data_IF_559205811899
#
_entry.id   IF_559205811899
#
_cell.length_a   1.000
_cell.length_b   1.000
_cell.length_c   1.000
_cell.angle_alpha   90.00
_cell.angle_beta   90.00
_cell.angle_gamma   90.00
#
_symmetry.space_group_name_H-M   'P 1'
#
loop_
_entity.id
_entity.type
_entity.pdbx_description
1 polymer ?
#
# COMPACT_ATOMS: atom_id res chain seq x y z
N UNK A 1 -8.51 9.08 11.18
CA UNK A 1 -8.06 7.66 11.21
C UNK A 1 -7.28 7.16 9.64
N UNK A 2 -6.46 6.09 10.04
CA UNK A 2 -6.02 5.73 8.25
C UNK A 2 -6.65 4.39 7.82
N UNK A 3 -6.77 4.21 6.77
CA UNK A 3 -7.07 3.00 5.92
C UNK A 3 -5.61 2.47 5.04
N UNK A 4 -5.90 1.71 5.13
CA UNK A 4 -4.64 0.84 3.94
C UNK A 4 -5.45 -0.62 3.15
N UNK A 5 -4.99 -0.93 2.34
CA UNK A 5 -5.48 -1.72 1.84
C UNK A 5 -4.25 -2.20 0.70
N UNK A 6 -4.29 -3.04 -0.16
CA UNK A 6 -3.88 -3.78 -1.31
C UNK A 6 -4.40 -4.04 -2.71
N UNK A 7 -3.30 -4.33 -3.76
CA UNK A 7 -3.68 -5.19 -5.01
C UNK A 7 -2.23 -5.35 -5.57
N UNK A 8 -3.01 -6.68 -6.40
CA UNK A 8 -1.84 -7.77 -6.71
C UNK A 8 -1.89 -9.20 -5.97
N UNK A 9 -2.21 -8.98 -5.05
CA UNK A 9 -2.05 -9.93 -4.38
C UNK A 9 -2.90 -11.91 -4.96
N UNK A 10 -3.72 -12.06 -5.82
CA UNK A 10 -3.90 -13.24 -6.34
C UNK A 10 -3.24 -12.80 -7.80
N UNK A 11 -2.47 -12.10 -8.05
CA UNK A 11 -1.76 -11.80 -9.34
C UNK A 11 -0.57 -12.64 -9.28
N UNK A 12 0.13 -13.77 -10.39
CA UNK A 12 1.07 -14.23 -10.55
C UNK A 12 2.59 -13.55 -10.90
N UNK A 13 2.19 -12.33 -11.40
CA UNK A 13 3.38 -11.38 -12.37
C UNK A 13 2.81 -9.66 -11.77
N UNK A 14 4.09 -9.25 -11.86
CA UNK A 14 4.28 -8.30 -11.17
C UNK A 14 4.05 -8.13 -10.03
N UNK A 15 4.17 -6.30 -9.17
CA UNK A 15 4.49 -6.09 -8.17
C UNK A 15 3.27 -6.73 -7.23
N UNK A 16 3.16 -6.59 -5.73
CA UNK A 16 2.42 -6.02 -4.80
C UNK A 16 2.14 -4.79 -4.38
N UNK A 17 1.48 -4.05 -4.32
CA UNK A 17 1.30 -2.67 -4.29
C UNK A 17 0.25 -2.91 -2.91
N UNK A 18 0.39 -2.02 -2.13
CA UNK A 18 -0.21 -1.42 -0.77
C UNK A 18 -0.04 0.66 -0.96
N UNK A 19 -1.86 0.22 -0.30
CA UNK A 19 -1.99 2.03 -0.16
C UNK A 19 -2.01 2.11 1.00
N UNK A 20 -1.82 3.73 1.60
CA UNK A 20 -2.84 4.03 2.61
C UNK A 20 -3.10 5.47 2.53
N UNK A 21 -4.26 5.93 3.08
CA UNK A 21 -5.03 7.27 3.43
C UNK A 21 -5.43 7.80 4.89
N UNK A 22 -5.47 9.14 4.73
CA UNK A 22 -6.18 9.30 5.50
C UNK A 22 -6.91 11.00 4.94
N UNK A 23 -8.24 10.35 5.22
CA UNK A 23 -9.30 11.95 4.68
C UNK A 23 -9.40 12.85 6.02
N UNK A 24 -9.58 13.79 5.60
CA UNK A 24 -10.28 14.90 7.04
C UNK A 24 -11.53 14.44 7.08
N UNK A 25 -11.44 14.78 8.14
CA UNK A 25 -13.27 14.92 8.52
C UNK A 25 -14.23 15.13 7.79
N UNK A 26 -15.24 15.18 8.35
CA UNK A 26 -16.90 15.96 7.72
C UNK A 26 -16.69 15.85 5.65
N UNK A 27 -17.38 16.83 5.01
CA UNK A 27 -17.24 17.05 3.93
C UNK A 27 -16.37 17.27 3.05
N UNK A 28 -14.95 17.47 3.79
CA UNK A 28 -13.61 17.76 3.12
C UNK A 28 -13.37 16.40 3.02
N UNK A 29 -13.41 15.09 3.30
CA UNK A 29 -12.99 14.29 3.41
C UNK A 29 -14.07 13.35 2.35
N UNK A 30 -14.94 14.02 1.70
CA UNK A 30 -15.62 13.09 0.90
C UNK A 30 -15.56 13.45 -0.08
N UNK A 31 -14.98 11.89 -0.87
CA UNK A 31 -14.49 11.44 -1.98
C UNK A 31 -15.62 11.38 -3.24
N UNK A 32 -15.81 12.01 -4.15
CA UNK A 32 -16.83 12.24 -5.30
C UNK A 32 -17.11 10.62 -5.91
N UNK A 33 -17.82 10.03 -5.88
CA UNK A 33 -17.62 8.48 -6.54
C UNK A 33 -16.58 7.90 -5.73
N UNK A 34 -16.37 7.87 -4.85
CA UNK A 34 -15.56 6.73 -3.81
C UNK A 34 -16.79 5.93 -3.82
N UNK A 35 -16.40 4.70 -4.00
CA UNK A 35 -17.03 3.49 -3.93
C UNK A 35 -15.97 1.64 -4.10
N UNK A 36 -16.28 0.57 -3.44
CA UNK A 36 -15.21 -0.59 -3.76
C UNK A 36 -14.71 -0.39 -5.53
N UNK A 37 -13.12 -0.26 -5.68
CA UNK A 37 -12.25 0.05 -6.76
C UNK A 37 -12.51 -0.91 -7.71
N UNK A 38 -13.14 -2.50 -7.23
CA UNK A 38 -13.27 -3.13 -8.25
C UNK A 38 -15.08 -3.10 -9.37
N UNK A 39 -15.31 -1.73 -8.78
CA UNK A 39 -16.86 -1.65 -9.17
C UNK A 39 -16.67 -0.28 -10.10
N UNK A 40 -15.62 0.27 -9.82
CA UNK A 40 -15.10 1.45 -10.73
C UNK A 40 -14.62 0.93 -12.29
N UNK A 41 -15.26 1.96 -13.57
CA UNK A 41 -14.59 1.79 -14.51
C UNK A 41 -13.04 2.59 -14.52
N UNK A 42 -12.03 2.04 -15.26
CA UNK A 42 -10.90 2.54 -15.12
C UNK A 42 -10.93 4.03 -15.01
N UNK A 43 -11.41 5.02 -15.98
CA UNK A 43 -11.93 6.28 -16.37
C UNK A 43 -12.27 6.61 -15.21
N UNK A 44 -13.67 5.90 -14.17
CA UNK A 44 -13.93 6.90 -12.97
C UNK A 44 -12.77 6.49 -11.93
N UNK A 45 -11.70 5.13 -11.51
CA UNK A 45 -11.29 5.00 -10.95
C UNK A 45 -9.58 6.19 -11.25
N UNK A 46 -9.49 6.13 -11.91
CA UNK A 46 -8.35 7.28 -12.46
C UNK A 46 -8.98 8.73 -12.03
N UNK A 47 -10.35 9.26 -12.39
CA UNK A 47 -10.67 10.47 -11.38
C UNK A 47 -10.87 10.55 -9.81
N UNK A 48 -11.29 8.99 -9.44
CA UNK A 48 -11.07 9.13 -7.80
C UNK A 48 -9.96 9.05 -7.23
N UNK A 49 -8.87 8.66 -8.13
CA UNK A 49 -7.27 8.70 -7.45
C UNK A 49 -6.76 10.12 -7.83
N UNK A 50 -7.75 11.05 -8.74
CA UNK A 50 -7.12 12.20 -8.30
C UNK A 50 -7.75 13.42 -7.25
N UNK A 51 -9.07 12.57 -6.66
CA UNK A 51 -9.23 13.32 -6.07
C UNK A 51 -9.43 12.79 -4.64
N UNK A 52 -8.92 11.50 -4.26
CA UNK A 52 -8.24 10.98 -3.22
C UNK A 52 -7.18 11.86 -3.12
N UNK A 53 -6.04 11.40 -3.83
CA UNK A 53 -4.32 12.47 -3.95
C UNK A 53 -4.64 14.06 -3.46
N UNK A 54 -5.93 14.45 -3.90
CA UNK A 54 -5.84 15.96 -3.62
C UNK A 54 -6.61 16.23 -2.60
N UNK A 55 -7.63 15.97 -1.36
CA UNK A 55 -8.12 15.62 -1.05
C UNK A 55 -7.34 15.48 0.59
N UNK A 56 -7.08 14.30 -0.05
CA UNK A 56 -6.35 13.44 1.86
C UNK A 56 -5.61 14.22 1.96
N UNK A 57 -5.43 14.20 3.49
CA UNK A 57 -4.25 15.02 4.51
C UNK A 57 -3.16 14.09 4.49
N UNK A 58 -3.07 12.99 4.48
CA UNK A 58 -1.94 11.86 4.37
C UNK A 58 -2.33 10.71 3.38
N UNK A 59 -1.39 10.75 2.43
CA UNK A 59 -1.18 9.05 1.65
C UNK A 59 -0.01 8.60 1.11
N UNK A 60 0.27 7.53 1.16
CA UNK A 60 1.27 6.67 0.63
C UNK A 60 1.01 6.07 -0.18
N UNK A 61 2.03 5.25 -1.03
CA UNK A 61 2.19 4.21 -1.64
C UNK A 61 2.87 3.07 -1.46
N UNK A 62 3.22 1.89 -1.50
CA UNK A 62 4.49 1.11 -1.17
C UNK A 62 3.97 -0.14 -1.99
N UNK A 63 5.49 -0.70 -3.26
CA UNK A 63 5.30 -1.56 -3.98
C UNK A 63 6.62 -2.51 -3.61
N UNK A 64 5.98 -4.00 -3.51
CA UNK A 64 6.93 -4.97 -3.50
C UNK A 64 7.04 -5.45 -4.71
N UNK A 65 8.47 -5.68 -5.22
CA UNK A 65 8.58 -6.74 -6.52
C UNK A 65 8.32 -7.94 -6.22
N UNK A 66 8.00 -8.72 -7.55
CA UNK A 66 8.25 -9.76 -7.69
C UNK A 66 8.82 -11.00 -6.71
N UNK A 67 10.23 -10.92 -6.91
CA UNK A 67 11.23 -11.22 -6.54
C UNK A 67 11.46 -11.36 -4.90
N UNK A 68 10.96 -10.04 -4.75
CA UNK A 68 10.61 -9.78 -3.01
C UNK A 68 9.47 -10.72 -2.53
N UNK A 69 8.72 -11.05 -3.42
CA UNK A 69 7.11 -11.64 -2.93
C UNK A 69 7.73 -13.67 -3.22
N UNK A 70 8.38 -13.60 -4.23
CA UNK A 70 9.61 -15.06 -4.30
C UNK A 70 9.70 -15.25 -2.60
N UNK A 71 11.17 -14.63 -2.36
CA UNK A 71 12.19 -14.82 -1.79
C UNK A 71 11.18 -14.88 0.00
N UNK A 72 9.99 -13.85 0.23
CA UNK A 72 10.13 -13.85 1.31
C UNK A 72 8.40 -14.22 1.71
N UNK A 73 7.75 -14.63 0.62
CA UNK A 73 6.41 -15.39 0.95
C UNK A 73 5.39 -13.95 0.81
N UNK A 74 4.17 -14.39 -0.25
CA UNK A 74 3.10 -13.39 -0.22
C UNK A 74 2.54 -12.83 0.82
N UNK A 75 2.11 -13.48 1.88
CA UNK A 75 1.50 -12.89 3.49
C UNK A 75 2.41 -12.03 3.95
N UNK A 76 3.58 -12.35 4.10
CA UNK A 76 4.64 -11.62 4.58
C UNK A 76 4.86 -10.20 4.04
N UNK A 77 4.89 -10.84 2.64
CA UNK A 77 5.43 -9.17 2.31
C UNK A 77 4.00 -8.24 2.03
N UNK A 78 2.88 -8.59 2.14
CA UNK A 78 1.33 -7.96 2.48
C UNK A 78 1.68 -7.26 3.18
N UNK A 79 1.42 -7.90 4.29
CA UNK A 79 1.42 -7.59 5.96
C UNK A 79 2.59 -5.98 6.05
N UNK A 80 3.77 -6.22 5.53
CA UNK A 80 4.51 -5.48 5.46
C UNK A 80 4.84 -4.58 4.52
N UNK A 81 3.99 -4.53 3.35
CA UNK A 81 3.55 -3.67 2.18
C UNK A 81 2.18 -2.73 3.05
N UNK A 82 1.70 -3.03 3.58
CA UNK A 82 0.39 -2.25 4.86
C UNK A 82 1.53 -1.19 5.83
N UNK A 83 1.94 -1.46 6.89
CA UNK A 83 2.74 -1.57 7.60
C UNK A 83 3.71 -0.39 7.09
N UNK A 84 4.52 -0.98 5.83
CA UNK A 84 5.45 0.38 4.99
C UNK A 84 4.44 1.29 4.58
N UNK A 85 3.58 1.55 3.96
CA UNK A 85 2.43 2.65 3.90
C UNK A 85 2.15 3.01 4.56
N UNK A 86 1.64 2.47 5.60
CA UNK A 86 0.98 3.42 6.97
C UNK A 86 2.44 4.12 7.75
N UNK A 87 3.65 3.63 8.06
CA UNK A 87 4.35 4.68 8.40
C UNK A 87 5.12 5.30 7.73
N UNK A 88 4.97 5.72 6.08
CA UNK A 88 4.61 7.00 5.59
C UNK A 88 4.12 7.45 5.21
N UNK A 89 3.46 7.52 6.05
CA UNK A 89 2.22 8.62 6.05
C UNK A 89 2.82 9.88 6.39
N UNK A 90 2.81 11.10 5.88
CA UNK A 90 3.62 12.25 6.69
C UNK A 90 2.69 12.89 8.09
N UNK A 91 1.34 12.23 7.77
CA UNK A 91 0.79 12.75 9.30
C UNK A 91 -0.08 11.23 10.26
N UNK A 92 0.16 11.36 11.57
CA UNK A 92 0.59 10.05 12.17
C UNK A 92 -1.01 9.52 12.59
N UNK A 93 -1.39 8.40 12.43
CA UNK A 93 -2.96 8.21 12.67
C UNK A 93 -3.40 8.04 13.77
N UNK A 94 -4.42 8.06 14.37
CA UNK A 94 -4.55 7.38 16.17
C UNK A 94 -5.18 5.89 15.95
N UNK A 95 -5.79 5.97 14.32
CA UNK A 95 -6.25 4.50 14.99
C UNK A 95 -6.22 4.30 13.33
N UNK A 96 -5.83 2.84 13.20
CA UNK A 96 -5.90 2.27 11.71
C UNK A 96 -7.31 1.38 11.25
N UNK A 97 -7.76 1.58 9.86
CA UNK A 97 -8.31 0.53 9.64
C UNK A 97 -7.25 -0.43 8.20
N UNK A 98 -8.15 -1.80 8.18
CA UNK A 98 -6.85 -2.75 7.45
C UNK A 98 -7.74 -3.43 6.94
N UNK A 99 -7.74 -3.76 5.19
CA UNK A 99 -8.63 -4.77 4.65
C UNK A 99 -8.05 -5.78 5.02
N UNK A 100 -9.15 -6.84 5.15
CA UNK A 100 -8.50 -8.77 5.11
C UNK A 100 -8.05 -8.87 6.35
N UNK A 101 -6.52 -8.32 6.53
CA UNK A 101 -5.90 -8.72 7.45
C UNK A 101 -5.45 -8.30 8.67
N UNK A 102 -5.44 -8.77 9.87
CA UNK A 102 -4.65 -7.58 10.81
C UNK A 102 -2.95 -7.21 10.80
N UNK A 103 -2.44 -6.09 11.02
CA UNK A 103 -1.42 -5.72 11.19
C UNK A 103 -0.86 -5.30 11.97
N UNK A 104 0.34 -5.90 12.57
CA UNK A 104 1.10 -6.13 13.71
C UNK A 104 1.88 -5.17 13.90
N UNK A 105 2.63 -4.26 14.98
CA UNK A 105 3.57 -3.22 14.75
C UNK A 105 3.43 -1.69 14.71
N UNK A 106 1.92 -1.69 14.56
CA UNK A 106 1.68 0.07 14.26
C UNK A 106 2.00 1.01 14.96
N UNK A 107 2.02 0.36 16.47
CA UNK A 107 1.89 1.56 17.39
C UNK A 107 1.12 2.45 17.84
N UNK A 108 -0.07 1.95 16.76
CA UNK A 108 -0.99 2.48 16.81
C UNK A 108 -2.32 1.44 17.36
N UNK A 109 -3.64 1.75 18.01
CA UNK A 109 -4.63 0.80 17.91
C UNK A 109 -5.04 0.54 16.42
N UNK A 110 -5.55 -0.62 16.08
CA UNK A 110 -6.23 -1.37 14.56
C UNK A 110 -7.11 -1.94 14.08
N UNK A 111 -7.86 -1.97 13.69
CA UNK A 111 -8.37 -2.84 12.86
C UNK A 111 -8.64 -3.50 11.98
N UNK A 112 -8.62 -5.09 11.80
CA UNK A 112 -9.05 -5.49 10.53
C UNK A 112 -10.49 -5.70 9.91
N UNK A 113 -10.62 -5.29 9.12
CA UNK A 113 -12.18 -4.90 8.65
C UNK A 113 -12.56 -6.37 7.37
N UNK A 114 -13.19 -6.75 7.61
CA UNK A 114 -13.64 -7.92 6.20
C UNK A 114 -13.95 -6.56 5.47
N UNK A 115 -13.72 -6.61 3.77
CA UNK A 115 -14.42 -5.95 3.14
C UNK A 115 -14.29 -4.81 3.53
N UNK A 116 -13.33 -3.94 3.97
CA UNK A 116 -13.47 -2.76 4.92
C UNK A 116 -12.83 -1.52 3.77
N UNK A 117 -13.06 -1.87 2.34
CA UNK A 117 -13.03 -0.71 1.34
C UNK A 117 -14.92 -0.66 0.60
N UNK A 118 -15.12 -1.43 1.02
CA UNK A 118 -17.11 -1.35 1.62
C UNK A 118 -17.37 -0.16 2.05
N UNK A 119 -17.06 -0.42 3.93
CA UNK A 119 -17.43 0.21 4.91
C UNK A 119 -16.76 1.37 5.23
N UNK A 120 -15.59 1.46 4.56
CA UNK A 120 -15.01 3.02 5.21
C UNK A 120 -14.09 3.48 4.18
N UNK A 121 -14.28 4.55 4.27
CA UNK A 121 -13.70 5.39 3.04
C UNK A 121 -12.44 5.89 2.67
N UNK A 122 -11.77 5.65 4.28
CA UNK A 122 -10.13 5.62 4.06
C UNK A 122 -9.71 4.36 3.22
N UNK A 123 -10.22 3.24 3.97
CA UNK A 123 -9.89 1.30 3.03
C UNK A 123 -10.35 2.12 1.49
N UNK A 124 -10.95 2.58 1.34
CA UNK A 124 -11.71 2.58 -0.77
C UNK A 124 -10.81 3.40 -0.90
N UNK A 125 -10.29 5.10 0.13
CA UNK A 125 -9.28 5.53 -0.93
C UNK A 125 -7.79 5.14 -1.04
N UNK A 126 -7.39 4.10 0.46
CA UNK A 126 -6.46 3.15 -0.02
C UNK A 126 -6.51 2.14 -1.45
N UNK A 127 -7.64 1.50 -1.04
CA UNK A 127 -7.52 0.74 -2.33
C UNK A 127 -7.54 1.33 -3.69
N UNK A 128 -7.97 2.32 -3.72
CA UNK A 128 -7.79 2.90 -5.64
C UNK A 128 -6.40 3.42 -5.34
N UNK A 129 -5.84 3.74 -4.55
CA UNK A 129 -4.10 4.24 -4.58
C UNK A 129 -3.34 3.38 -5.20
N UNK A 130 -3.81 1.91 -4.29
CA UNK A 130 -3.44 0.76 -4.82
C UNK A 130 -3.45 0.25 -5.94
N UNK A 131 -4.61 0.18 -6.37
CA UNK A 131 -5.29 -0.31 -7.51
C UNK A 131 -4.74 0.45 -8.92
N UNK A 132 -5.04 2.04 -8.85
CA UNK A 132 -4.39 2.55 -10.22
C UNK A 132 -3.00 2.67 -9.95
N UNK A 133 -2.42 2.61 -9.21
CA UNK A 133 -0.95 2.89 -9.33
C UNK A 133 -0.35 1.28 -9.80
N UNK A 134 -0.64 -0.08 -9.02
CA UNK A 134 -0.19 -0.96 -10.06
C UNK A 134 -0.97 -1.06 -11.20
N UNK A 135 -2.18 -1.09 -11.84
CA UNK A 135 -2.33 -0.84 -13.33
C UNK A 135 -1.89 -0.49 -13.99
N UNK A 136 -1.18 0.66 -13.43
CA UNK A 136 0.16 1.34 -14.46
C UNK A 136 0.92 0.88 -14.61
N UNK A 137 1.42 0.37 -13.23
CA UNK A 137 2.96 -0.45 -13.75
C UNK A 137 2.84 -1.35 -14.97
N UNK A 138 1.97 -2.27 -14.05
CA UNK A 138 1.63 -3.47 -15.57
C UNK A 138 1.15 -3.01 -16.92
N UNK A 139 0.76 -1.61 -17.04
CA UNK A 139 0.66 -1.10 -18.32
C UNK A 139 2.26 -0.91 -19.05
N UNK A 140 2.73 -0.34 -18.43
CA UNK A 140 4.23 -0.44 -18.68
C UNK A 140 4.67 -1.05 -18.80
N UNK A 141 5.19 -2.57 -17.84
CA UNK A 141 5.23 -4.00 -17.77
C UNK A 141 4.75 -4.47 -19.48
N UNK A 142 3.64 -4.09 -20.00
CA UNK A 142 3.33 -4.81 -21.19
C UNK A 142 3.97 -4.13 -22.10
N UNK A 143 4.44 -3.06 -22.32
CA UNK A 143 5.56 -2.64 -23.07
C UNK A 143 6.88 -3.38 -23.02
N UNK A 144 7.30 -3.52 -22.19
CA UNK A 144 8.71 -4.51 -21.77
C UNK A 144 8.81 -5.98 -22.44
N UNK A 145 7.60 -6.27 -22.23
CA UNK A 145 7.00 -8.05 -22.05
C UNK A 145 5.85 -7.83 -22.82
N UNK A 146 5.46 -7.67 -24.28
CA UNK A 146 4.44 -7.79 -25.00
C UNK A 146 3.80 -8.85 -25.25
N UNK A 147 4.21 -10.16 -25.27
CA UNK A 147 4.04 -11.39 -25.23
C UNK A 147 3.14 -11.98 -24.21
N UNK A 148 2.79 -11.03 -22.93
CA UNK A 148 1.89 -11.60 -21.92
C UNK A 148 0.58 -10.74 -21.82
N UNK A 149 0.44 -9.47 -22.45
CA UNK A 149 -0.82 -8.75 -22.47
C UNK A 149 -1.48 -8.43 -20.93
N UNK A 150 0.04 -7.99 -20.27
CA UNK A 150 -0.40 -7.33 -19.17
C UNK A 150 -0.88 -6.34 -18.76
N UNK A 151 -1.27 -5.56 -19.97
CA UNK A 151 -1.98 -4.14 -19.56
C UNK A 151 -3.54 -4.42 -19.81
N UNK A 152 -3.63 -5.66 -20.11
CA UNK A 152 -5.24 -6.41 -20.03
C UNK A 152 -5.57 -7.38 -18.57
N UNK A 153 -5.11 -8.24 -18.43
CA UNK A 153 -5.19 -8.64 -17.28
C UNK A 153 -4.39 -8.33 -15.99
N UNK A 154 -3.29 -7.85 -15.86
CA UNK A 154 -2.72 -6.86 -15.16
C UNK A 154 -2.17 -7.99 -14.09
N UNK A 155 -1.19 -9.18 -15.09
CA UNK A 155 -0.54 -10.11 -14.52
C UNK A 155 -1.27 -11.40 -13.17
N UNK A 156 -3.40 -11.53 -13.37
CA UNK A 156 -3.64 -12.24 -13.06
C UNK A 156 -3.87 -13.74 -14.12
N UNK A 157 -4.36 -14.61 -13.25
CA UNK A 157 -4.47 -15.96 -14.06
C UNK A 157 -5.70 -15.46 -15.07
N UNK A 158 -5.78 -15.51 -15.65
CA UNK A 158 -6.75 -15.73 -17.31
C UNK A 158 -6.33 -16.56 -17.91
N UNK A 159 -7.23 -17.26 -19.12
CA UNK A 159 -7.02 -18.36 -19.72
C UNK A 159 -5.57 -17.69 -20.73
N UNK A 160 -5.93 -16.68 -21.42
CA UNK A 160 -4.80 -15.64 -22.15
C UNK A 160 -3.82 -15.58 -21.68
N UNK A 161 -3.38 -15.28 -20.50
CA UNK A 161 -2.03 -15.10 -19.94
C UNK A 161 -1.57 -16.48 -19.43
N UNK A 162 -2.50 -18.06 -19.39
CA UNK A 162 -1.98 -18.54 -19.22
C UNK A 162 -1.39 -19.06 -20.37
N UNK A 163 -1.88 -18.94 -21.55
CA UNK A 163 -1.76 -19.39 -22.82
C UNK A 163 -0.15 -19.00 -22.98
N UNK A 164 -0.15 -17.32 -22.62
CA UNK A 164 1.16 -16.86 -23.14
C UNK A 164 2.63 -17.37 -22.11
N UNK A 165 1.77 -17.42 -20.97
CA UNK A 165 3.01 -18.23 -19.70
C UNK A 165 3.26 -19.66 -20.41
N UNK A 166 2.38 -20.22 -21.01
CA UNK A 166 2.84 -21.74 -21.78
C UNK A 166 3.73 -21.19 -23.06
N UNK A 167 3.25 -20.83 -23.89
CA UNK A 167 4.00 -20.73 -25.14
C UNK A 167 5.31 -20.05 -24.58
N UNK A 168 5.64 -19.10 -24.15
CA UNK A 168 6.48 -18.31 -24.04
C UNK A 168 7.21 -18.35 -22.69
N UNK A 169 6.96 -19.30 -21.33
CA UNK A 169 7.53 -19.67 -20.24
C UNK A 169 7.60 -18.34 -19.65
N UNK A 170 7.85 -18.32 -18.76
CA UNK A 170 7.60 -17.02 -17.28
C UNK A 170 9.04 -15.87 -17.73
N UNK A 171 8.78 -14.91 -17.54
CA UNK A 171 9.12 -13.22 -17.64
C UNK A 171 9.70 -13.21 -16.44
N UNK A 172 11.01 -12.13 -16.25
CA UNK A 172 11.37 -11.80 -15.00
C UNK A 172 10.31 -11.19 -13.81
N UNK A 173 9.20 -10.74 -14.15
CA UNK A 173 8.41 -10.39 -13.44
C UNK A 173 7.33 -11.06 -13.22
N UNK A 174 7.51 -12.74 -13.17
CA UNK A 174 6.60 -13.91 -12.59
C UNK A 174 6.87 -13.95 -11.17
N UNK A 175 6.17 -14.28 -10.54
CA UNK A 175 6.44 -14.86 -9.31
C UNK A 175 6.71 -16.56 -9.15
N UNK A 176 7.78 -16.99 -9.20
CA UNK A 176 8.14 -18.30 -9.47
C UNK A 176 7.91 -19.50 -8.14
N UNK A 177 7.06 -18.33 -7.04
CA UNK A 177 6.71 -19.01 -6.26
C UNK A 177 5.16 -19.13 -6.74
N UNK A 178 4.49 -19.26 -6.74
CA UNK A 178 3.39 -19.24 -7.80
C UNK A 178 3.12 -20.57 -8.44
N UNK A 179 2.29 -21.75 -8.00
CA UNK A 179 1.91 -23.17 -8.77
C UNK A 179 2.28 -23.08 -10.51
N UNK A 180 1.29 -21.98 -11.05
CA UNK A 180 1.43 -22.22 -12.23
C UNK A 180 2.47 -21.49 -12.84
N UNK A 181 3.50 -20.69 -12.40
CA UNK A 181 4.54 -20.26 -13.05
C UNK A 181 5.49 -20.91 -12.44
N UNK A 182 5.55 -21.98 -11.52
CA UNK A 182 6.41 -22.86 -11.26
C UNK A 182 6.82 -24.00 -12.38
N UNK A 183 5.13 -24.42 -12.42
CA UNK A 183 4.89 -25.36 -13.76
C UNK A 183 5.36 -24.90 -14.97
N UNK A 184 4.77 -23.77 -15.26
CA UNK A 184 5.47 -23.33 -16.51
C UNK A 184 6.84 -23.09 -16.57
N UNK A 185 7.84 -23.21 -15.70
CA UNK A 185 9.48 -22.79 -15.05
C UNK A 185 9.57 -24.10 -15.49
N UNK A 186 9.38 -25.56 -15.68
CA UNK A 186 9.92 -26.44 -15.41
C UNK A 186 10.11 -26.77 -13.73
N UNK A 187 10.00 -26.02 -12.77
CA UNK A 187 10.41 -26.20 -11.70
C UNK A 187 9.17 -27.41 -11.14
N UNK A 188 9.45 -28.22 -11.14
CA UNK A 188 8.10 -29.16 -10.47
C UNK A 188 8.80 -29.24 -8.58
N UNK A 189 7.65 -28.49 -8.16
CA UNK A 189 7.37 -29.11 -6.52
C UNK A 189 8.90 -28.12 -6.04
N UNK A 190 9.03 -27.13 -5.92
CA UNK A 190 10.18 -26.15 -4.40
C UNK A 190 8.98 -24.93 -4.15
N UNK A 191 7.91 -25.07 -3.21
CA UNK A 191 7.54 -24.30 -2.93
C UNK A 191 8.52 -23.70 -2.04
N UNK A 192 8.69 -22.23 -1.78
CA UNK A 192 9.34 -21.48 -0.82
C UNK A 192 9.37 -21.90 0.72
N UNK A 193 10.11 -22.45 1.07
CA UNK A 193 9.90 -23.16 2.21
C UNK A 193 9.63 -21.78 3.30
N UNK A 194 8.59 -20.88 3.79
CA UNK A 194 8.22 -20.24 4.48
C UNK A 194 9.28 -20.77 5.99
N UNK A 195 10.25 -20.09 6.03
CA UNK A 195 10.98 -20.04 7.34
C UNK A 195 9.88 -20.23 8.01
N UNK A 196 9.15 -21.56 9.37
CA UNK A 196 8.29 -21.78 10.87
C UNK A 196 9.04 -20.43 10.88
N UNK A 197 8.12 -19.88 11.93
CA UNK A 197 8.92 -18.17 12.82
C UNK A 197 9.22 -19.77 14.25
N UNK A 198 10.26 -19.42 14.30
CA UNK A 198 10.50 -19.83 15.96
C UNK A 198 9.88 -19.57 16.97
N UNK A 199 9.03 -20.93 17.38
CA UNK A 199 8.02 -20.47 18.74
C UNK A 199 9.10 -20.37 19.46
N UNK A 200 8.65 -18.90 20.20
CA UNK A 200 9.04 -18.39 21.46
C UNK A 200 9.75 -19.68 21.98
N UNK A 201 11.16 -18.86 23.20
CA UNK A 201 11.19 -18.95 24.59
C UNK A 201 11.21 -20.28 25.31
N UNK A 202 11.94 -21.28 24.94
CA UNK A 202 12.31 -21.95 26.61
C UNK A 202 13.43 -21.15 27.78
N UNK A 203 13.43 -21.29 28.78
CA UNK A 203 13.88 -20.49 29.58
C UNK A 203 15.57 -21.20 30.11
N UNK A 204 16.07 -20.40 30.24
CA UNK A 204 17.44 -20.40 31.00
C UNK A 204 18.73 -20.90 30.56
N UNK A 205 19.66 -19.73 30.31
CA UNK A 205 20.48 -20.05 30.89
C UNK A 205 21.46 -18.66 30.67
N UNK A 206 21.89 -17.81 32.05
CA UNK A 206 22.43 -16.55 31.87
C UNK A 206 23.80 -17.05 31.44
N UNK A 207 24.68 -16.55 30.68
CA UNK A 207 26.14 -16.05 30.65
C UNK A 207 26.04 -14.89 29.87
N UNK A 208 27.78 -13.98 31.02
CA UNK A 208 27.82 -12.38 30.60
C UNK A 208 29.13 -12.58 29.76
N UNK A 209 28.81 -11.54 29.03
CA UNK A 209 30.25 -10.50 28.58
C UNK A 209 31.07 -11.15 27.04
N UNK A 210 31.15 -10.82 26.10
CA UNK A 210 32.09 -9.55 25.83
C UNK A 210 32.31 -8.68 24.42
N UNK A 211 32.58 -7.66 24.64
CA UNK A 211 32.90 -6.59 23.97
C UNK A 211 33.84 -6.73 22.80
N UNK A 212 33.64 -6.68 21.82
CA UNK A 212 34.78 -6.02 20.98
C UNK A 212 34.70 -6.28 19.56
N UNK A 213 34.38 -5.54 18.60
CA UNK A 213 34.83 -5.45 16.93
C UNK A 213 33.73 -6.82 16.07
N UNK A 214 33.28 -6.36 15.43
CA UNK A 214 33.28 -7.03 14.35
C UNK A 214 32.25 -5.38 13.03
N UNK A 215 33.07 -5.67 11.54
CA UNK A 215 31.83 -4.15 10.78
C UNK A 215 30.81 -5.23 9.98
N UNK A 216 30.47 -3.28 10.05
CA UNK A 216 28.78 -3.88 9.33
C UNK A 216 28.90 -3.79 8.04
N UNK A 217 28.30 -4.51 6.87
CA UNK A 217 28.28 -4.55 5.93
C UNK A 217 27.44 -3.11 5.57
N UNK A 218 27.62 -2.73 4.79
CA UNK A 218 27.47 -1.30 4.16
C UNK A 218 25.66 -1.95 3.27
N UNK A 219 24.40 -1.27 3.10
CA UNK A 219 23.76 -1.77 2.24
C UNK A 219 23.69 -0.70 0.76
N UNK A 220 23.71 -0.84 -0.29
CA UNK A 220 22.88 0.52 -0.97
C UNK A 220 21.92 0.83 -0.64
N UNK A 221 21.82 1.88 -0.65
CA UNK A 221 20.60 2.68 -0.86
C UNK A 221 20.10 2.60 -2.55
N UNK A 222 18.62 2.40 -2.61
CA UNK A 222 18.02 2.76 -3.68
C UNK A 222 16.84 2.27 -3.52
N UNK A 223 15.66 2.94 -3.40
CA UNK A 223 13.84 2.89 -3.80
C UNK A 223 13.30 4.01 -3.52
N UNK A 224 13.26 4.73 -4.10
CA UNK A 224 12.22 5.96 -4.55
C UNK A 224 11.05 5.26 -4.04
N UNK A 225 10.71 5.55 -3.11
CA UNK A 225 9.04 6.32 -2.75
C UNK A 225 8.81 7.40 -3.05
N UNK A 226 7.62 7.64 -3.98
CA UNK A 226 7.05 9.01 -4.31
C UNK A 226 5.81 9.53 -3.00
N UNK A 227 6.39 10.64 -2.06
CA UNK A 227 5.81 11.13 -1.30
C UNK A 227 4.98 11.76 -2.07
N UNK A 228 3.70 12.36 -2.13
CA UNK A 228 3.50 13.27 -2.19
C UNK A 228 2.49 13.98 -1.43
N UNK A 229 3.43 14.94 -1.28
CA UNK A 229 2.92 16.61 -0.48
C UNK A 229 1.81 17.12 -0.93
N UNK A 230 0.87 17.80 -0.16
CA UNK A 230 -0.51 18.42 -0.55
C UNK A 230 0.16 19.95 0.08
N UNK A 231 0.63 21.09 -0.85
CA UNK A 231 1.06 22.10 -0.98
C UNK A 231 -0.13 23.23 -0.84
N UNK A 232 0.04 24.15 0.33
CA UNK A 232 -1.16 25.09 0.56
C UNK A 232 -1.92 25.42 1.76
N UNK A 233 -1.22 25.37 3.00
CA UNK A 233 -2.00 26.76 3.48
C UNK A 233 -0.73 27.46 4.65
N UNK A 234 -1.05 29.09 4.58
CA UNK A 234 -0.15 29.78 5.44
C UNK A 234 -1.03 29.87 6.25
N UNK A 235 -0.53 30.04 7.60
CA UNK A 235 -1.39 30.56 9.52
C UNK A 235 -1.79 31.59 8.91
N UNK A 236 -3.48 32.43 8.56
CA UNK A 236 -4.04 32.88 9.05
C UNK A 236 -3.68 33.74 10.19
N UNK A 237 -3.11 34.86 10.61
CA UNK A 237 -3.22 35.08 12.28
C UNK A 237 -4.44 35.64 12.57
N UNK A 238 -4.78 35.08 13.96
CA UNK A 238 -6.37 35.07 14.89
C UNK A 238 -6.45 36.56 15.48
N UNK A 239 -8.59 36.53 14.66
CA UNK A 239 -8.57 37.90 14.90
C UNK A 239 -8.64 38.72 16.33
N UNK A 240 -7.74 39.76 16.79
CA UNK A 240 -7.91 40.04 17.92
C UNK A 240 -8.97 40.37 18.60
N UNK A 241 -9.23 40.07 19.73
CA UNK A 241 -9.93 40.07 20.71
C UNK A 241 -10.59 41.60 20.90
N UNK A 242 -11.62 42.11 20.99
CA UNK A 242 -11.90 43.05 20.87
C UNK A 242 -11.77 43.93 22.05
N UNK A 243 -11.15 45.70 22.06
CA UNK A 243 -11.85 46.10 23.42
C UNK A 243 -12.92 47.28 22.78
N UNK A 244 -13.51 47.19 24.01
CA UNK A 244 -14.83 48.12 24.36
C UNK A 244 -14.52 49.72 23.97
N UNK A 245 -15.28 50.48 22.76
CA UNK A 245 -15.33 51.62 22.94
C UNK A 245 -16.39 51.91 23.48
N UNK A 246 -16.48 52.53 24.33
CA UNK A 246 -17.18 53.50 24.90
C UNK A 246 -18.28 54.32 24.77
N UNK A 247 -19.52 53.95 24.44
CA UNK A 247 -20.82 54.97 24.66
C UNK A 247 -20.71 56.45 25.10
N UNK A 248 -20.35 57.46 23.85
CA UNK A 248 -20.49 59.13 23.98
C UNK A 248 -21.51 59.46 23.36
N UNK A 249 -22.45 60.03 24.16
CA UNK A 249 -23.91 60.74 23.04
C UNK A 249 -23.79 61.85 22.64
N UNK A 250 -24.03 62.51 21.69
CA UNK A 250 -24.09 64.13 21.06
C UNK A 250 -25.57 64.20 20.51
N UNK A 251 -26.63 64.62 21.48
CA UNK A 251 -27.48 65.95 21.19
C UNK A 251 -27.31 66.46 19.80
N UNK A 252 -28.68 66.33 18.58
CA UNK A 252 -29.15 67.21 18.38
C UNK A 252 -30.63 66.68 17.42
#
# INVERSE_FOLDING_TARGET
MAGADEAGRGACAGPLVAGAAILPEGKRGEVPGLADSKLLTPAARERVYQEVVSRALAWSVMIIPATEVDARGLHVCNLAAMRRALASLTTSPEYVLTDGFPVDGLGVPGLAVWKGDRVAACVAAASVLAKVTRDRIMVEMDDRFPDYGFAVHKGYITEEHSSALLRHGPCAEHRFSYVNVAAASGRVNRPPRARRPVSAFDGQQTLLFDASTAAQPVLPDAAEGTVGVASGDQPQPSPMVGEDEAMEGENR
#
